data_IF_182379036273
#
_entry.id   IF_182379036273
#
_cell.length_a   1.000
_cell.length_b   1.000
_cell.length_c   1.000
_cell.angle_alpha   90.00
_cell.angle_beta   90.00
_cell.angle_gamma   90.00
#
_symmetry.space_group_name_H-M   'P 1'
#
loop_
_entity.id
_entity.type
_entity.pdbx_description
1 polymer ?
#
# COMPACT_ATOMS: atom_id res chain seq x y z
N UNK A 1 5.47 1.89 -22.21
CA UNK A 1 6.33 3.01 -21.83
C UNK A 1 7.40 3.22 -20.56
N UNK A 2 7.38 3.03 -19.61
CA UNK A 2 8.31 2.63 -18.50
C UNK A 2 9.44 2.32 -19.07
N UNK A 3 9.19 0.78 -19.63
CA UNK A 3 10.94 0.32 -20.34
C UNK A 3 11.51 1.48 -21.28
N UNK A 4 10.48 1.72 -22.23
CA UNK A 4 11.32 2.43 -23.52
C UNK A 4 11.72 3.86 -23.44
N UNK A 5 11.36 4.57 -22.32
CA UNK A 5 11.99 5.40 -21.95
C UNK A 5 12.56 5.81 -20.33
N UNK A 6 13.22 4.56 -19.95
CA UNK A 6 13.68 4.28 -18.80
C UNK A 6 14.20 5.17 -18.36
N UNK A 7 15.48 5.71 -19.17
CA UNK A 7 16.41 6.95 -18.99
C UNK A 7 15.74 7.98 -18.88
N UNK A 8 14.51 8.31 -19.39
CA UNK A 8 14.28 9.74 -19.34
C UNK A 8 12.92 9.63 -18.32
N UNK A 9 12.36 8.72 -17.47
CA UNK A 9 11.31 8.84 -16.87
C UNK A 9 11.69 8.22 -15.49
N UNK A 10 11.35 8.87 -14.36
CA UNK A 10 11.18 8.38 -12.90
C UNK A 10 9.94 8.22 -12.24
N UNK A 11 9.30 6.77 -12.82
CA UNK A 11 8.13 6.40 -12.35
C UNK A 11 8.42 4.86 -11.73
N UNK A 12 7.82 4.66 -10.74
CA UNK A 12 7.27 3.26 -9.94
C UNK A 12 6.09 3.49 -9.99
N UNK A 13 5.20 1.98 -10.30
CA UNK A 13 3.91 2.39 -10.72
C UNK A 13 3.33 0.55 -10.03
N UNK A 14 1.99 0.98 -9.20
CA UNK A 14 1.65 -0.24 -8.75
C UNK A 14 -0.03 -0.37 -9.92
N UNK A 15 -0.03 -1.63 -10.08
CA UNK A 15 -1.37 -1.63 -11.44
C UNK A 15 -1.99 -2.81 -10.22
N UNK A 16 -3.03 -2.04 -9.78
CA UNK A 16 -4.19 -3.22 -9.47
C UNK A 16 -5.23 -3.42 -9.96
N UNK A 17 -6.57 -3.92 -10.06
CA UNK A 17 -7.91 -4.61 -10.44
C UNK A 17 -8.38 -5.64 -10.64
N UNK A 18 -9.78 -5.73 -11.25
CA UNK A 18 -10.08 -6.59 -10.96
C UNK A 18 -10.43 -7.01 -12.57
N UNK A 19 -10.66 -8.42 -13.33
CA UNK A 19 -11.48 -8.51 -14.41
C UNK A 19 -12.02 -10.02 -13.93
N UNK A 20 -13.18 -10.17 -15.36
CA UNK A 20 -14.00 -11.56 -15.56
C UNK A 20 -13.05 -12.57 -15.56
N UNK A 21 -11.37 -13.00 -15.51
CA UNK A 21 -11.27 -14.34 -15.97
C UNK A 21 -9.91 -14.45 -15.02
N UNK A 22 -9.36 -13.46 -14.70
CA UNK A 22 -7.72 -13.99 -13.24
C UNK A 22 -8.68 -13.64 -12.56
N UNK A 23 -9.53 -12.44 -11.92
CA UNK A 23 -10.19 -12.09 -10.67
C UNK A 23 -8.98 -10.72 -10.49
N UNK A 24 -9.03 -10.62 -8.77
CA UNK A 24 -8.22 -9.71 -8.64
C UNK A 24 -7.09 -9.87 -8.74
N UNK A 25 -6.07 -8.74 -9.46
CA UNK A 25 -4.62 -9.12 -9.39
C UNK A 25 -3.72 -7.46 -9.19
N UNK A 26 -2.52 -7.98 -8.72
CA UNK A 26 -1.28 -6.98 -8.60
C UNK A 26 -0.32 -7.03 -9.22
N UNK A 27 -0.05 -6.11 -10.29
CA UNK A 27 1.47 -5.75 -10.74
C UNK A 27 2.27 -4.61 -10.19
N UNK A 28 3.80 -4.95 -10.12
CA UNK A 28 4.76 -4.03 -9.59
C UNK A 28 5.74 -3.53 -11.02
N UNK A 29 5.29 -2.31 -11.28
CA UNK A 29 6.42 -1.47 -12.77
C UNK A 29 7.00 -1.05 -11.75
N UNK A 30 8.33 -1.35 -11.26
CA UNK A 30 8.91 -0.51 -10.38
C UNK A 30 10.47 0.21 -11.64
N UNK A 31 11.04 1.49 -11.47
CA UNK A 31 12.09 2.06 -11.89
C UNK A 31 12.73 0.95 -12.71
N UNK A 32 12.82 1.29 -14.03
CA UNK A 32 13.28 0.12 -14.75
C UNK A 32 12.58 -0.09 -15.77
N UNK A 33 11.46 -0.63 -15.70
CA UNK A 33 10.10 -0.83 -16.34
C UNK A 33 9.93 -2.50 -16.42
N UNK A 34 10.13 -3.21 -15.46
CA UNK A 34 9.77 -5.00 -15.73
C UNK A 34 9.02 -4.72 -14.86
N UNK A 35 7.70 -5.89 -15.02
CA UNK A 35 6.47 -6.53 -14.86
C UNK A 35 6.64 -7.47 -13.53
N UNK A 36 6.09 -7.31 -12.63
CA UNK A 36 5.80 -8.60 -11.66
C UNK A 36 4.28 -8.67 -10.99
N UNK A 37 3.73 -9.88 -11.69
CA UNK A 37 2.59 -9.71 -10.05
C UNK A 37 2.91 -10.46 -9.06
N UNK A 38 2.42 -10.03 -7.97
CA UNK A 38 2.46 -10.51 -6.37
C UNK A 38 1.43 -10.11 -5.97
N UNK A 39 1.44 -10.60 -4.47
CA UNK A 39 -0.10 -10.93 -4.15
C UNK A 39 -0.09 -9.49 -3.09
N UNK A 40 0.71 -8.83 -2.94
CA UNK A 40 0.48 -7.58 -2.13
C UNK A 40 1.95 -6.68 -3.03
N UNK A 41 1.74 -5.19 -3.27
CA UNK A 41 2.91 -4.62 -3.60
C UNK A 41 3.10 -3.36 -2.86
N UNK A 42 4.08 -2.45 -2.52
CA UNK A 42 4.44 -1.86 -1.69
C UNK A 42 5.29 -0.74 -2.35
N UNK A 43 5.43 0.41 -2.39
CA UNK A 43 6.19 1.73 -3.39
C UNK A 43 6.14 2.87 -2.69
N UNK A 44 7.06 3.97 -3.40
CA UNK A 44 7.30 4.95 -2.47
C UNK A 44 8.32 5.07 -1.82
N UNK A 45 8.79 6.24 -0.95
CA UNK A 45 9.93 6.50 -0.59
C UNK A 45 9.48 5.95 1.00
N UNK A 46 7.93 5.95 1.58
CA UNK A 46 7.55 5.63 3.03
C UNK A 46 8.04 3.77 2.47
N UNK A 47 8.50 3.14 1.65
CA UNK A 47 7.73 1.60 1.66
C UNK A 47 9.03 0.54 2.78
N UNK A 48 10.12 1.07 2.71
CA UNK A 48 11.10 0.81 3.21
C UNK A 48 11.11 0.96 4.93
N UNK A 49 10.57 1.74 5.60
CA UNK A 49 9.92 1.53 6.89
C UNK A 49 9.02 0.69 6.98
N UNK A 50 8.15 -0.17 6.02
CA UNK A 50 7.33 -0.92 6.34
C UNK A 50 7.68 -2.67 5.81
N UNK A 51 8.65 -2.80 5.22
CA UNK A 51 9.17 -4.08 5.40
C UNK A 51 9.14 -5.18 5.72
N UNK A 52 9.07 -4.72 7.28
CA UNK A 52 9.34 -5.99 8.14
C UNK A 52 7.80 -6.38 8.74
N UNK A 53 6.97 -5.08 8.76
CA UNK A 53 5.31 -5.21 8.99
C UNK A 53 4.51 -6.09 8.19
N UNK A 54 5.20 -5.59 6.98
CA UNK A 54 3.73 -6.35 6.25
C UNK A 54 4.48 -8.05 5.81
N UNK A 55 5.56 -8.03 5.62
CA UNK A 55 6.36 -9.28 5.61
C UNK A 55 5.48 -10.53 6.93
N UNK A 56 5.63 -9.97 7.85
CA UNK A 56 4.96 -10.38 9.77
C UNK A 56 3.76 -10.50 9.74
N UNK A 57 2.92 -9.79 9.19
CA UNK A 57 1.46 -9.19 9.61
C UNK A 57 0.35 -9.59 7.83
N UNK A 58 1.04 -10.12 6.68
CA UNK A 58 0.33 -10.38 5.18
C UNK A 58 0.05 -11.84 6.00
N UNK A 59 -1.03 -12.03 5.10
CA UNK A 59 -1.79 -13.54 5.27
C UNK A 59 -2.69 -13.85 4.25
N UNK A 60 -2.51 -14.88 3.43
CA UNK A 60 -3.37 -15.88 2.52
C UNK A 60 -4.70 -15.35 2.98
N UNK A 61 -5.80 -15.43 2.10
CA UNK A 61 -7.05 -15.10 1.76
C UNK A 61 -7.82 -14.13 2.84
N UNK A 62 -6.95 -13.19 3.17
CA UNK A 62 -7.75 -11.98 3.78
C UNK A 62 -8.72 -11.37 3.24
N UNK A 63 -10.11 -11.35 4.07
CA UNK A 63 -11.59 -10.46 3.94
C UNK A 63 -10.84 -8.98 3.08
N UNK A 64 -11.92 -8.35 2.50
CA UNK A 64 -12.29 -7.09 2.07
C UNK A 64 -11.61 -6.08 3.48
N UNK A 65 -12.20 -6.58 4.60
CA UNK A 65 -12.26 -5.71 5.46
C UNK A 65 -10.67 -5.79 6.13
N UNK A 66 -10.43 -7.14 6.10
CA UNK A 66 -9.38 -7.74 6.52
C UNK A 66 -7.82 -6.64 5.85
N UNK A 67 -7.98 -6.99 4.63
CA UNK A 67 -6.96 -6.18 3.56
C UNK A 67 -7.15 -4.34 3.69
N UNK A 68 -8.53 -4.10 3.94
CA UNK A 68 -8.25 -2.74 4.39
C UNK A 68 -7.84 -2.01 5.37
N UNK A 69 -7.85 -2.79 6.48
CA UNK A 69 -7.34 -2.65 7.60
C UNK A 69 -5.36 -2.72 7.40
N UNK A 70 -5.32 -4.03 7.19
CA UNK A 70 -3.89 -4.24 6.98
C UNK A 70 -3.24 -3.10 6.32
N UNK A 71 -3.75 -2.00 5.19
CA UNK A 71 -3.49 -1.51 4.00
C UNK A 71 -3.16 0.02 4.98
N UNK A 72 -4.72 0.19 5.72
CA UNK A 72 -4.36 1.21 6.72
C UNK A 72 -3.80 1.77 7.74
N UNK A 73 -3.33 0.24 8.56
CA UNK A 73 -2.09 0.35 9.47
C UNK A 73 -0.47 0.64 8.98
N UNK A 74 -0.27 0.02 7.49
CA UNK A 74 0.81 -0.26 7.18
C UNK A 74 1.07 1.33 6.50
N UNK A 75 0.12 1.64 5.94
CA UNK A 75 0.40 3.16 5.10
C UNK A 75 0.37 4.56 6.55
N UNK A 76 -0.33 4.09 7.75
CA UNK A 76 -0.30 5.00 9.13
C UNK A 76 1.26 4.88 9.62
N UNK A 77 1.98 3.43 9.71
CA UNK A 77 3.19 3.59 9.74
C UNK A 77 4.16 3.88 9.46
N UNK A 78 3.87 3.87 7.84
CA UNK A 78 5.50 4.65 7.06
C UNK A 78 4.98 5.74 6.82
N UNK A 79 3.67 6.78 6.99
CA UNK A 79 3.32 8.20 7.28
C UNK A 79 3.74 8.92 8.73
N UNK A 80 4.03 8.09 9.69
CA UNK A 80 5.01 7.89 11.15
C UNK A 80 6.24 8.59 11.00
N UNK A 81 7.14 8.15 9.85
CA UNK A 81 8.39 7.45 9.83
C UNK A 81 8.75 8.34 8.86
N UNK A 82 7.86 8.31 7.74
CA UNK A 82 8.99 9.01 6.30
C UNK A 82 8.06 10.55 6.09
N UNK A 83 9.30 11.25 6.24
CA UNK A 83 8.63 12.86 6.11
C UNK A 83 8.34 13.56 4.80
N UNK A 84 8.13 12.24 3.70
CA UNK A 84 7.88 12.70 2.32
C UNK A 84 6.46 12.41 2.02
N UNK A 85 5.63 11.28 3.46
CA UNK A 85 4.80 10.57 3.56
C UNK A 85 3.82 11.25 4.89
N UNK A 86 2.36 11.41 3.96
CA UNK A 86 1.72 12.33 4.94
C UNK A 86 0.44 12.99 4.80
N UNK A 87 -0.65 13.56 5.24
CA UNK A 87 -2.12 13.77 5.26
C UNK A 87 -2.95 12.75 5.45
N UNK A 88 -3.68 12.06 4.45
CA UNK A 88 -4.79 11.19 4.83
C UNK A 88 -4.47 9.70 4.00
N UNK A 89 -4.98 8.94 4.25
CA UNK A 89 -4.70 7.24 3.31
C UNK A 89 -6.30 7.48 2.39
N UNK A 90 -6.32 7.11 1.44
CA UNK A 90 -7.39 7.57 0.48
C UNK A 90 -7.42 5.51 -0.27
N UNK A 91 -7.69 4.92 0.01
CA UNK A 91 -8.59 3.61 0.29
C UNK A 91 -9.53 3.37 -1.09
N UNK A 92 -8.73 2.42 -2.03
CA UNK A 92 -10.08 1.99 -2.60
C UNK A 92 -10.08 0.14 -2.79
N UNK A 93 -11.54 -0.44 -2.95
CA UNK A 93 -11.62 -1.48 -3.29
C UNK A 93 -12.16 -1.68 -4.02
N UNK A 94 -11.59 -2.87 -5.44
CA UNK A 94 -11.99 -3.28 -6.23
C UNK A 94 -12.29 -4.54 -6.65
N UNK A 95 -13.66 -4.76 -6.89
CA UNK A 95 -14.18 -6.14 -6.84
C UNK A 95 -15.49 -6.24 -8.59
N UNK A 96 -16.05 -7.80 -8.56
CA UNK A 96 -16.71 -7.81 -9.24
C UNK A 96 -17.79 -6.57 -9.58
N UNK A 97 -18.49 -6.29 -8.24
CA UNK A 97 -19.45 -5.15 -7.81
C UNK A 97 -18.90 -3.95 -8.44
N UNK A 98 -17.99 -3.77 -8.44
CA UNK A 98 -17.57 -2.19 -8.61
C UNK A 98 -15.95 -1.52 -7.82
N UNK A 99 -16.36 -0.46 -7.40
CA UNK A 99 -15.15 0.24 -6.88
C UNK A 99 -15.56 1.60 -5.75
N UNK A 100 -15.64 0.88 -4.38
CA UNK A 100 -15.34 1.18 -3.36
C UNK A 100 -14.40 2.47 -2.82
N UNK A 101 -14.81 3.74 -2.45
CA UNK A 101 -13.68 4.80 -2.24
C UNK A 101 -13.97 5.00 -0.87
N UNK A 102 -12.59 5.35 -0.24
CA UNK A 102 -12.51 5.55 1.36
C UNK A 102 -11.49 6.63 1.61
N UNK A 103 -11.89 7.42 2.43
CA UNK A 103 -10.95 8.30 3.10
C UNK A 103 -10.62 8.45 4.61
N UNK A 104 -9.18 8.10 5.30
CA UNK A 104 -9.42 7.94 6.25
C UNK A 104 -8.80 9.45 6.62
N UNK A 105 -9.41 9.75 7.62
CA UNK A 105 -8.68 11.37 7.92
C UNK A 105 -8.97 11.42 9.51
N UNK A 106 -7.72 12.31 9.68
CA UNK A 106 -7.33 12.71 11.57
C UNK A 106 -7.22 11.43 12.18
N UNK A 107 -8.53 11.32 13.10
CA UNK A 107 -8.89 10.26 14.32
C UNK A 107 -9.39 9.01 13.53
N UNK A 108 -9.55 9.04 12.16
CA UNK A 108 -9.86 7.86 11.58
C UNK A 108 -8.75 6.64 11.21
N UNK A 109 -6.94 7.64 11.20
CA UNK A 109 -5.82 7.08 10.81
C UNK A 109 -5.29 6.17 11.96
N UNK A 110 -5.14 4.72 11.96
CA UNK A 110 -4.67 4.22 12.93
C UNK A 110 -3.59 4.68 13.35
N UNK A 111 -3.73 4.46 14.67
CA UNK A 111 -2.62 5.27 16.27
C UNK A 111 -1.74 4.12 16.89
N UNK A 112 -0.64 4.31 16.77
CA UNK A 112 0.47 3.38 17.16
C UNK A 112 1.04 3.83 18.44
N UNK A 113 1.15 3.09 19.50
CA UNK A 113 1.78 3.62 20.69
C UNK A 113 3.11 3.90 20.45
N UNK A 114 3.40 5.76 21.38
CA UNK A 114 4.85 5.75 20.99
C UNK A 114 5.26 5.69 22.23
N UNK A 115 6.88 4.88 22.33
CA UNK A 115 7.26 4.66 23.52
C UNK A 115 8.51 5.62 24.12
N UNK A 116 6.99 6.03 25.44
CA UNK A 116 7.59 6.85 26.11
C UNK A 116 8.25 6.58 27.50
N UNK A 117 9.13 7.02 28.47
CA UNK A 117 9.74 6.75 29.79
C UNK A 117 8.35 6.12 30.48
N UNK A 118 8.45 4.82 30.81
CA UNK A 118 7.30 4.47 32.13
C UNK A 118 6.97 5.83 33.11
N UNK A 119 6.24 6.20 34.06
CA UNK A 119 5.85 6.99 35.07
C UNK A 119 6.94 6.52 36.18
N UNK A 120 7.77 7.81 36.42
CA UNK A 120 8.70 7.85 38.02
C UNK A 120 8.24 6.89 38.59
#
# INVERSE_FOLDING_TARGET
MCYRYREDLMAGIIIAGWDPQEGGQVYSVPMGGMMVRQSFAIGGSGSSYIYGYVDATYREGMTKEECLQFTANALALAMERDGSSGGVIRLAAIAESGVERQVLLGDQIPKFTIATLPPP
#
